data_IF_204856066368
#
_entry.id   IF_204856066368
#
_cell.length_a   1.000
_cell.length_b   1.000
_cell.length_c   1.000
_cell.angle_alpha   90.00
_cell.angle_beta   90.00
_cell.angle_gamma   90.00
#
_symmetry.space_group_name_H-M   'P 1'
#
loop_
_entity.id
_entity.type
_entity.pdbx_description
1 polymer ?
#
# COMPACT_ATOMS: atom_id res chain seq x y z
N UNK A 1 -2.45 3.13 10.99
CA UNK A 1 -1.38 1.82 10.28
C UNK A 1 -1.62 1.78 8.84
N UNK A 2 -0.23 0.99 8.19
CA UNK A 2 -0.49 1.22 7.10
C UNK A 2 -0.43 -0.78 6.56
N UNK A 3 -0.97 -1.11 5.46
CA UNK A 3 -0.87 -2.38 5.50
C UNK A 3 -0.11 -2.29 4.24
N UNK A 4 1.31 -2.71 4.25
CA UNK A 4 2.45 -2.88 3.12
C UNK A 4 2.33 -3.95 2.10
N UNK A 5 1.63 -4.21 0.81
CA UNK A 5 1.45 -4.87 -0.10
C UNK A 5 2.79 -4.96 -0.86
N UNK A 6 3.22 -6.08 -1.51
CA UNK A 6 4.26 -6.51 -2.09
C UNK A 6 4.69 -8.04 -2.45
N UNK A 7 5.54 -8.17 -3.51
CA UNK A 7 6.74 -9.45 -3.70
C UNK A 7 7.00 -9.59 -2.04
N UNK A 8 7.01 -10.65 -1.41
CA UNK A 8 7.54 -10.99 0.31
C UNK A 8 8.13 -12.69 -0.19
N UNK A 9 8.35 -13.16 -1.10
CA UNK A 9 8.57 -14.83 -1.41
C UNK A 9 10.38 -14.92 -1.48
N UNK A 10 10.95 -14.35 -1.48
CA UNK A 10 12.51 -14.05 -1.28
C UNK A 10 13.10 -13.22 -0.92
N UNK A 11 14.64 -13.44 -0.68
CA UNK A 11 15.20 -13.42 0.69
C UNK A 11 15.67 -11.65 0.17
N UNK A 12 15.21 -11.30 -0.57
CA UNK A 12 15.34 -9.92 -0.81
C UNK A 12 14.20 -8.69 -0.70
N UNK A 13 12.91 -9.40 -0.91
CA UNK A 13 11.54 -8.96 -0.80
C UNK A 13 11.38 -8.71 0.80
N UNK A 14 11.76 -9.97 1.65
CA UNK A 14 11.63 -10.33 2.99
C UNK A 14 12.65 -8.82 3.73
N UNK A 15 14.10 -8.84 3.39
CA UNK A 15 14.54 -7.86 4.14
C UNK A 15 14.08 -6.15 3.67
N UNK A 16 13.53 -6.41 2.40
CA UNK A 16 13.73 -5.05 1.90
C UNK A 16 12.35 -4.04 2.17
N UNK A 17 11.38 -4.71 2.33
CA UNK A 17 9.97 -4.33 2.70
C UNK A 17 9.95 -4.18 4.16
N UNK A 18 10.81 -5.34 5.23
CA UNK A 18 11.28 -5.10 6.84
C UNK A 18 11.83 -3.74 7.10
N UNK A 19 13.20 -3.60 6.19
CA UNK A 19 13.92 -2.65 6.35
C UNK A 19 13.24 -1.26 5.53
N UNK A 20 12.13 -1.34 4.97
CA UNK A 20 11.69 0.31 4.49
C UNK A 20 10.26 0.58 5.55
N UNK A 21 9.78 -0.78 5.50
CA UNK A 21 8.53 -0.68 6.88
C UNK A 21 9.28 0.40 8.46
N UNK A 22 10.42 -0.42 8.23
CA UNK A 22 11.14 0.42 9.85
C UNK A 22 11.66 1.79 9.87
N UNK A 23 12.34 1.96 8.44
CA UNK A 23 12.27 3.54 8.49
C UNK A 23 11.43 4.59 7.98
N UNK A 24 10.54 3.76 7.04
CA UNK A 24 8.60 4.82 7.36
C UNK A 24 8.52 4.96 9.06
N UNK A 25 8.57 4.08 9.88
CA UNK A 25 8.18 4.47 11.23
C UNK A 25 9.41 5.16 11.88
N UNK A 26 10.98 5.58 11.48
CA UNK A 26 11.53 5.80 12.21
C UNK A 26 11.49 7.50 11.42
N UNK A 27 11.20 7.40 10.30
CA UNK A 27 11.31 9.07 9.90
C UNK A 27 9.84 9.90 10.20
N UNK A 28 8.44 9.22 10.51
CA UNK A 28 7.45 9.61 10.47
C UNK A 28 7.62 10.20 11.87
N UNK A 29 8.32 9.78 13.02
CA UNK A 29 8.17 9.45 14.28
C UNK A 29 6.99 8.66 14.77
N UNK A 30 6.83 7.62 14.38
CA UNK A 30 5.79 6.31 14.18
C UNK A 30 4.19 6.74 14.03
N UNK A 31 4.44 7.62 13.78
CA UNK A 31 2.84 8.17 12.66
C UNK A 31 2.36 7.05 11.99
N UNK A 32 3.50 6.82 10.69
CA UNK A 32 2.98 5.57 10.63
C UNK A 32 3.56 4.35 10.54
N UNK A 33 3.11 3.41 10.89
CA UNK A 33 3.52 1.98 11.46
C UNK A 33 3.27 0.59 9.90
N UNK A 34 3.70 0.39 9.10
CA UNK A 34 3.97 -0.72 8.53
C UNK A 34 3.56 -1.72 9.00
N UNK A 35 2.25 -2.37 8.90
CA UNK A 35 1.72 -4.19 9.09
C UNK A 35 2.61 -4.84 7.79
N UNK A 36 3.32 -5.79 7.93
CA UNK A 36 4.22 -6.61 6.76
C UNK A 36 3.26 -7.90 6.69
N UNK A 37 2.55 -8.27 5.75
CA UNK A 37 1.90 -9.86 5.84
C UNK A 37 2.93 -10.65 5.98
N UNK A 38 4.40 -10.63 5.82
CA UNK A 38 5.18 -11.64 6.11
C UNK A 38 5.54 -11.99 7.49
N UNK A 39 5.25 -11.19 8.06
CA UNK A 39 4.91 -11.00 9.64
C UNK A 39 3.99 -11.80 10.39
N UNK A 40 2.68 -12.08 9.62
CA UNK A 40 1.06 -12.56 10.31
C UNK A 40 1.23 -13.80 9.48
N UNK A 41 2.03 -14.34 8.54
CA UNK A 41 2.16 -15.31 7.76
C UNK A 41 2.81 -16.23 8.66
N UNK A 42 1.52 -17.47 9.30
CA UNK A 42 2.21 -18.77 9.23
C UNK A 42 2.49 -19.92 8.54
N UNK A 43 3.70 -20.05 8.26
CA UNK A 43 4.25 -20.94 7.24
C UNK A 43 3.36 -22.75 7.01
N UNK A 44 2.49 -22.58 8.37
CA UNK A 44 1.06 -23.59 7.89
C UNK A 44 0.15 -23.51 7.73
N UNK A 45 -0.27 -22.57 7.47
CA UNK A 45 -1.78 -21.88 7.42
C UNK A 45 -1.87 -22.62 5.92
N UNK A 46 -3.37 -22.83 5.93
CA UNK A 46 -4.17 -23.00 4.68
C UNK A 46 -4.36 -22.01 3.10
N UNK A 47 -4.36 -21.98 2.47
CA UNK A 47 -4.46 -20.51 1.57
C UNK A 47 -5.61 -19.70 1.35
N UNK A 48 -6.57 -20.16 2.86
CA UNK A 48 -8.06 -19.59 2.71
C UNK A 48 -8.00 -18.57 3.98
N UNK A 49 -7.04 -19.49 4.85
CA UNK A 49 -6.26 -18.86 6.09
C UNK A 49 -5.38 -17.23 6.19
N UNK A 50 -4.40 -17.52 5.04
CA UNK A 50 -3.51 -16.76 4.50
C UNK A 50 -4.67 -15.68 3.69
N UNK A 51 -4.95 -15.82 2.31
CA UNK A 51 -6.28 -14.51 2.17
C UNK A 51 -7.23 -13.90 2.82
N UNK A 52 -7.77 -14.76 3.95
CA UNK A 52 -8.42 -14.26 5.08
C UNK A 52 -7.81 -13.12 5.88
N UNK A 53 -6.84 -13.52 6.05
CA UNK A 53 -5.84 -13.19 7.16
C UNK A 53 -5.48 -11.55 7.02
N UNK A 54 -4.78 -11.70 5.36
CA UNK A 54 -4.30 -10.47 4.95
C UNK A 54 -5.46 -9.41 4.50
N UNK A 55 -6.52 -9.58 3.95
CA UNK A 55 -7.51 -8.99 3.74
C UNK A 55 -8.41 -8.58 4.77
N UNK A 56 -8.59 -9.34 6.16
CA UNK A 56 -8.71 -8.25 7.34
C UNK A 56 -8.06 -7.92 7.68
N UNK A 57 -6.54 -7.73 7.27
CA UNK A 57 -5.67 -6.60 8.08
C UNK A 57 -5.61 -5.44 7.50
N UNK A 58 -5.91 -5.73 6.18
CA UNK A 58 -5.86 -4.18 5.01
C UNK A 58 -7.08 -3.76 5.20
N UNK A 59 -8.17 -4.49 5.67
CA UNK A 59 -9.19 -3.57 5.90
C UNK A 59 -9.24 -2.84 7.62
N UNK A 60 -8.24 -3.26 8.07
CA UNK A 60 -8.38 -2.88 9.75
C UNK A 60 -7.39 -1.68 9.56
N UNK A 61 -6.22 -1.63 8.39
CA UNK A 61 -5.63 -0.28 8.10
C UNK A 61 -5.71 0.81 7.70
N UNK A 62 -5.43 1.88 8.13
CA UNK A 62 -5.67 3.34 8.10
C UNK A 62 -5.51 3.73 6.72
N UNK A 63 -4.01 3.10 6.25
CA UNK A 63 -3.70 3.25 4.77
C UNK A 63 -2.99 2.25 4.28
N UNK A 64 -2.77 2.44 2.74
CA UNK A 64 -1.82 1.05 2.44
C UNK A 64 -0.99 1.69 1.41
N UNK A 65 0.02 0.88 1.25
CA UNK A 65 1.31 0.67 0.06
C UNK A 65 0.75 -0.58 -0.74
N UNK A 66 1.11 -0.36 -1.69
CA UNK A 66 1.31 -1.29 -2.76
C UNK A 66 2.24 -1.22 -3.41
N UNK A 67 3.26 -2.16 -3.27
CA UNK A 67 4.77 -2.05 -4.07
C UNK A 67 4.57 -2.95 -5.92
N UNK A 68 4.97 -2.23 -6.51
CA UNK A 68 4.27 -2.78 -8.11
C UNK A 68 5.64 -2.37 -8.49
N UNK A 69 6.72 -3.03 -7.78
CA UNK A 69 8.29 -3.41 -8.71
C UNK A 69 7.69 -4.74 -9.47
N UNK A 70 8.35 -4.74 -10.77
CA UNK A 70 8.91 -5.82 -11.55
C UNK A 70 8.28 -5.29 -12.82
N UNK A 71 8.21 -6.52 -13.90
CA UNK A 71 7.81 -6.55 -14.99
C UNK A 71 6.06 -6.73 -15.67
N UNK A 72 5.83 -7.55 -14.78
CA UNK A 72 4.27 -8.17 -14.20
C UNK A 72 3.97 -7.72 -12.57
N UNK A 73 2.67 -7.41 -12.13
CA UNK A 73 2.39 -7.10 -11.06
C UNK A 73 2.32 -8.09 -10.44
N UNK A 74 2.64 -8.50 -9.42
CA UNK A 74 2.47 -9.30 -7.89
C UNK A 74 0.74 -9.65 -8.33
N UNK A 75 -0.07 -10.71 -8.69
CA UNK A 75 -1.43 -10.81 -8.26
C UNK A 75 -1.75 -10.71 -7.38
N UNK A 76 -1.36 -11.14 -6.37
CA UNK A 76 -2.34 -10.65 -5.07
C UNK A 76 -2.01 -9.25 -4.34
N UNK A 77 -1.39 -8.86 -4.66
CA UNK A 77 -0.99 -7.46 -4.57
C UNK A 77 -2.31 -6.47 -5.41
N UNK A 78 -2.48 -6.59 -6.55
CA UNK A 78 -3.42 -6.66 -7.43
C UNK A 78 -4.73 -6.70 -6.72
N UNK A 79 -5.13 -8.12 -6.34
CA UNK A 79 -6.27 -8.22 -5.33
C UNK A 79 -6.22 -7.04 -4.75
N UNK A 80 -5.42 -7.52 -3.74
CA UNK A 80 -5.41 -6.23 -2.04
C UNK A 80 -5.60 -5.07 -2.52
N UNK A 81 -4.64 -4.20 -3.87
CA UNK A 81 -5.09 -3.03 -4.43
C UNK A 81 -6.64 -2.37 -4.45
N UNK A 82 -7.11 -3.67 -5.17
CA UNK A 82 -8.82 -3.54 -6.08
C UNK A 82 -9.88 -3.38 -4.03
N UNK A 83 -9.29 -4.68 -3.68
CA UNK A 83 -9.94 -4.63 -2.44
C UNK A 83 -10.17 -3.59 -1.50
N UNK A 84 -8.81 -2.95 -1.13
CA UNK A 84 -8.75 -1.24 -0.54
C UNK A 84 -9.53 -0.33 -1.62
N UNK A 85 -9.36 -0.44 -3.02
CA UNK A 85 -10.25 0.83 -3.72
C UNK A 85 -11.23 0.20 -3.47
N UNK A 86 -12.00 -0.39 -3.35
CA UNK A 86 -13.35 -0.94 -3.33
C UNK A 86 -14.03 -0.17 -1.73
N UNK A 87 -12.70 -0.14 -0.62
CA UNK A 87 -13.70 0.44 0.58
C UNK A 87 -13.67 1.47 1.12
N UNK A 88 -12.27 2.50 -0.02
CA UNK A 88 -12.28 3.54 -0.19
C UNK A 88 -11.00 3.90 1.10
N UNK A 89 -9.88 2.80 0.68
CA UNK A 89 -8.65 3.24 1.47
C UNK A 89 -7.61 4.24 0.83
N UNK A 90 -7.36 5.40 1.46
CA UNK A 90 -5.86 6.07 0.84
C UNK A 90 -4.96 5.34 0.63
N UNK A 91 -4.46 5.18 -0.72
CA UNK A 91 -3.16 4.24 -1.47
C UNK A 91 -1.87 4.95 -1.44
N UNK A 92 -0.53 4.26 -1.39
CA UNK A 92 0.39 4.75 -1.97
C UNK A 92 0.48 3.31 -2.81
N UNK A 93 1.07 3.52 -4.24
CA UNK A 93 1.67 3.09 -5.23
C UNK A 93 2.96 3.02 -5.38
N UNK A 94 3.91 2.62 -4.63
CA UNK A 94 5.36 2.16 -4.63
C UNK A 94 6.15 1.46 -6.05
N UNK A 95 6.95 2.23 -6.77
CA UNK A 95 7.76 1.61 -7.74
C UNK A 95 9.04 1.97 -7.91
N UNK A 96 10.10 1.28 -7.49
CA UNK A 96 11.53 1.22 -7.25
C UNK A 96 12.16 0.99 -8.98
N UNK A 97 11.40 -0.32 -9.76
CA UNK A 97 11.69 -0.64 -11.29
C UNK A 97 12.10 0.56 -11.96
N UNK A 98 12.84 0.96 -13.05
CA UNK A 98 12.81 2.45 -13.65
C UNK A 98 12.36 1.09 -15.00
N UNK A 99 12.89 0.33 -15.05
CA UNK A 99 12.24 -0.71 -16.33
C UNK A 99 10.99 0.04 -16.52
N UNK A 100 10.69 0.12 -18.33
CA UNK A 100 8.76 0.63 -18.76
C UNK A 100 8.38 -1.39 -18.66
N UNK A 101 7.09 -1.09 -18.13
CA UNK A 101 6.05 -2.17 -18.24
C UNK A 101 4.82 -1.41 -18.60
N UNK A 102 4.03 -2.43 -18.77
CA UNK A 102 2.16 -2.18 -19.40
C UNK A 102 2.18 -2.01 -20.29
N UNK A 103 0.62 -1.52 -20.55
CA UNK A 103 0.49 -1.95 -21.89
C UNK A 103 -0.36 0.35 -22.35
N UNK A 104 0.11 1.17 -21.40
CA UNK A 104 -0.07 2.57 -21.21
C UNK A 104 0.32 2.95 -22.53
N UNK A 105 1.75 2.63 -22.99
CA UNK A 105 1.96 3.30 -24.52
C UNK A 105 3.27 4.31 -23.82
N UNK A 106 3.77 4.82 -25.20
CA UNK A 106 4.77 5.93 -24.44
C UNK A 106 3.78 7.03 -24.95
N UNK A 107 2.60 6.83 -24.47
CA UNK A 107 1.31 8.27 -25.35
C UNK A 107 1.56 9.15 -25.05
N UNK A 108 1.24 10.23 -25.96
CA UNK A 108 1.97 11.68 -25.84
C UNK A 108 2.07 12.59 -24.49
N UNK A 109 3.35 12.44 -24.43
CA UNK A 109 3.81 13.58 -23.57
C UNK A 109 3.14 14.46 -23.54
N UNK A 110 2.10 15.14 -22.57
CA UNK A 110 1.52 16.25 -21.99
C UNK A 110 2.01 16.31 -20.90
N UNK A 111 3.02 17.51 -20.63
CA UNK A 111 4.11 18.03 -19.36
C UNK A 111 3.32 17.35 -18.02
N UNK A 112 2.43 16.73 -18.06
CA UNK A 112 1.64 16.55 -16.76
C UNK A 112 0.77 15.05 -16.30
N UNK A 113 1.53 14.75 -17.15
CA UNK A 113 1.20 12.78 -17.16
C UNK A 113 1.57 11.95 -17.56
N UNK A 114 3.05 11.71 -16.99
CA UNK A 114 3.60 9.94 -17.16
C UNK A 114 2.82 9.39 -17.28
N UNK A 115 2.60 8.47 -18.39
CA UNK A 115 2.26 7.04 -18.12
C UNK A 115 2.55 6.21 -17.37
N UNK A 116 1.51 5.60 -16.51
CA UNK A 116 2.22 4.88 -15.66
C UNK A 116 2.88 3.30 -15.89
N UNK A 117 3.73 2.79 -15.74
CA UNK A 117 4.78 1.75 -16.12
C UNK A 117 4.11 0.40 -15.55
N UNK A 118 2.92 0.11 -15.68
CA UNK A 118 2.31 -0.93 -15.31
C UNK A 118 1.08 -1.33 -16.17
N UNK A 119 0.20 -2.15 -15.85
CA UNK A 119 -1.21 -2.38 -16.70
C UNK A 119 -1.97 -1.35 -16.27
N UNK A 120 -2.82 -1.14 -17.46
CA UNK A 120 -3.68 0.31 -17.27
C UNK A 120 -4.86 0.00 -16.20
N UNK A 121 -5.71 -1.16 -15.79
CA UNK A 121 -6.70 -1.31 -14.92
C UNK A 121 -6.39 -1.28 -13.85
N UNK A 122 -4.99 -1.42 -13.08
CA UNK A 122 -4.39 -0.68 -11.97
C UNK A 122 -4.26 0.63 -11.99
N UNK A 123 -4.56 1.71 -12.65
CA UNK A 123 -4.56 3.05 -13.17
C UNK A 123 -5.54 4.33 -12.81
N UNK A 124 -5.49 5.43 -12.58
CA UNK A 124 -6.62 6.45 -12.71
C UNK A 124 -7.55 6.23 -11.38
N UNK A 125 -7.20 5.51 -10.25
CA UNK A 125 -7.86 5.13 -9.07
C UNK A 125 -7.78 6.46 -8.27
N UNK A 126 -9.26 6.99 -7.46
CA UNK A 126 -8.82 8.81 -6.53
C UNK A 126 -8.57 7.81 -5.84
N UNK A 127 -7.61 8.52 -4.34
CA UNK A 127 -7.06 8.53 -3.60
C UNK A 127 -5.99 8.00 -3.55
N UNK A 128 -5.45 7.55 -4.70
CA UNK A 128 -3.66 6.54 -5.04
C UNK A 128 -2.89 7.70 -5.26
N UNK A 129 -1.87 8.07 -4.60
CA UNK A 129 -0.52 8.56 -4.55
C UNK A 129 0.41 7.64 -5.75
N UNK A 130 1.24 8.08 -6.43
CA UNK A 130 2.09 7.47 -6.84
C UNK A 130 3.54 7.47 -6.17
N UNK A 131 4.66 6.86 -6.04
CA UNK A 131 5.94 7.47 -5.95
C UNK A 131 6.44 6.28 -7.02
N UNK A 132 7.40 6.95 -8.00
CA UNK A 132 8.33 6.48 -9.09
C UNK A 132 9.51 7.36 -9.04
N UNK A 133 10.64 5.70 -8.81
CA UNK A 133 11.71 6.65 -8.81
C UNK A 133 12.90 5.15 -9.70
N UNK A 134 13.77 5.61 -9.72
CA UNK A 134 15.08 4.95 -10.48
C UNK A 134 15.42 4.28 -8.97
N UNK A 135 15.41 2.94 -8.66
CA UNK A 135 15.88 2.71 -7.60
C UNK A 135 17.67 2.74 -7.62
N UNK A 136 17.93 2.34 -8.92
CA UNK A 136 19.40 2.26 -9.42
C UNK A 136 20.25 3.28 -8.99
N UNK A 137 19.39 3.94 -10.00
CA UNK A 137 20.19 5.31 -9.83
C UNK A 137 20.15 5.85 -8.03
N UNK A 138 19.23 6.18 -7.08
CA UNK A 138 19.58 6.40 -5.79
C UNK A 138 20.49 5.69 -5.21
N UNK A 139 20.61 4.22 -5.69
CA UNK A 139 21.52 2.79 -4.92
C UNK A 139 22.73 3.61 -5.53
N UNK A 140 23.44 4.50 -6.88
CA UNK A 140 24.74 4.07 -7.12
C UNK A 140 25.32 6.04 -6.54
N UNK A 141 23.95 6.86 -6.54
CA UNK A 141 23.88 7.86 -5.78
C UNK A 141 24.53 8.12 -4.41
N UNK A 142 23.89 7.08 -3.69
CA UNK A 142 24.60 6.95 -1.89
C UNK A 142 25.79 6.23 -1.68
N UNK A 143 25.84 4.98 -2.90
CA UNK A 143 26.91 4.43 -2.57
C UNK A 143 28.26 5.15 -3.12
N UNK A 144 28.25 6.08 -4.00
CA UNK A 144 29.45 6.90 -4.39
C UNK A 144 29.61 8.01 -3.20
N UNK A 145 28.84 8.15 -2.02
CA UNK A 145 29.65 8.82 -0.69
C UNK A 145 30.64 7.68 -0.33
N UNK A 146 30.64 6.62 -0.47
CA UNK A 146 32.27 6.74 -0.16
C UNK A 146 32.44 5.43 1.45
N UNK A 147 31.06 4.91 2.02
CA UNK A 147 31.07 4.19 3.18
C UNK A 147 30.71 2.55 2.74
N UNK A 148 30.65 2.13 4.31
CA UNK A 148 30.22 0.70 4.19
C UNK A 148 28.75 0.67 3.73
N UNK A 149 28.53 -0.82 4.09
CA UNK A 149 27.20 -1.25 3.71
C UNK A 149 26.21 -0.66 4.32
N UNK A 150 26.32 -0.47 5.77
CA UNK A 150 25.43 -0.09 6.70
C UNK A 150 24.82 1.16 6.39
N UNK A 151 26.01 1.96 6.16
CA UNK A 151 25.83 3.51 6.59
C UNK A 151 24.67 3.25 4.85
N UNK A 152 25.25 3.08 3.43
CA UNK A 152 24.77 2.95 2.61
C UNK A 152 23.24 2.37 2.92
N UNK A 153 23.01 1.73 3.62
CA UNK A 153 21.15 0.63 3.83
C UNK A 153 20.87 2.46 4.17
N UNK A 154 21.18 2.98 5.53
CA UNK A 154 20.69 3.86 6.22
C UNK A 154 20.45 4.99 5.42
N UNK A 155 21.37 5.51 4.75
CA UNK A 155 20.93 6.45 3.61
C UNK A 155 19.66 6.52 2.55
N UNK A 156 20.17 4.99 1.80
CA UNK A 156 18.64 4.90 0.89
C UNK A 156 17.51 4.25 1.47
N UNK A 157 17.30 3.74 2.77
CA UNK A 157 16.22 3.50 3.23
C UNK A 157 15.12 4.62 3.95
N UNK A 158 16.57 5.45 4.61
CA UNK A 158 15.86 7.10 5.09
C UNK A 158 15.53 7.83 3.78
N UNK A 159 16.22 8.12 2.63
CA UNK A 159 15.53 8.79 1.56
C UNK A 159 14.35 8.19 1.02
N UNK A 160 14.34 6.67 0.98
CA UNK A 160 12.97 6.30 0.51
C UNK A 160 11.84 6.69 1.34
N UNK A 161 11.94 6.17 2.17
CA UNK A 161 11.63 6.43 3.57
C UNK A 161 10.36 7.62 3.61
N UNK A 162 11.68 8.70 3.36
CA UNK A 162 10.79 10.00 3.24
C UNK A 162 9.94 10.51 2.31
N UNK A 163 10.33 10.22 1.17
CA UNK A 163 9.55 10.06 0.09
C UNK A 163 8.14 9.39 0.01
N UNK A 164 8.05 8.32 1.15
CA UNK A 164 7.18 7.35 1.33
C UNK A 164 6.14 8.42 2.23
N UNK A 165 6.84 9.05 2.79
CA UNK A 165 6.21 9.62 3.58
C UNK A 165 5.36 10.78 3.37
N UNK A 166 5.86 11.72 2.55
CA UNK A 166 5.03 12.71 2.00
C UNK A 166 4.46 12.41 0.93
N UNK A 167 4.16 11.16 0.45
CA UNK A 167 3.12 10.85 -0.76
C UNK A 167 1.68 10.27 -0.12
N UNK A 168 2.25 9.67 1.84
CA UNK A 168 1.28 9.06 2.58
C UNK A 168 0.75 10.28 2.92
N UNK A 169 1.36 11.19 3.77
CA UNK A 169 0.90 12.49 4.10
C UNK A 169 -0.16 13.16 2.78
N UNK A 170 0.50 13.01 1.98
CA UNK A 170 -0.60 13.96 0.84
C UNK A 170 -1.91 12.99 0.53
N UNK A 171 -1.90 11.96 0.76
CA UNK A 171 -3.05 10.92 -0.14
C UNK A 171 -3.80 10.87 1.24
N UNK A 172 -3.13 10.89 2.64
CA UNK A 172 -4.16 10.65 3.87
C UNK A 172 -4.81 12.15 3.66
N UNK A 173 -4.31 13.31 3.38
CA UNK A 173 -5.25 14.54 3.33
C UNK A 173 -6.17 14.68 2.35
N UNK A 174 -6.41 13.39 1.20
CA UNK A 174 -7.43 13.42 0.41
C UNK A 174 -9.00 13.21 1.05
N UNK A 175 -9.73 14.40 0.32
CA UNK A 175 -11.01 14.22 0.75
C UNK A 175 -11.82 12.75 0.30
N UNK A 176 -12.13 11.72 1.05
CA UNK A 176 -12.84 10.55 0.77
C UNK A 176 -14.17 10.28 0.14
N UNK A 177 -14.20 9.51 -0.82
CA UNK A 177 -14.99 9.40 -1.50
C UNK A 177 -16.12 8.54 -1.03
N UNK A 178 -16.48 7.91 -0.55
CA UNK A 178 -17.07 8.00 0.69
C UNK A 178 -17.24 8.65 1.88
N UNK A 179 -18.48 9.24 1.25
CA UNK A 179 -19.39 10.48 2.10
C UNK A 179 -21.05 9.69 1.67
N UNK A 180 -21.51 11.12 3.19
CA UNK A 180 -23.32 11.00 3.50
C UNK A 180 -23.43 10.18 4.69
N UNK A 181 -24.18 8.98 5.06
CA UNK A 181 -24.73 8.00 6.07
C UNK A 181 -23.80 7.06 6.32
N UNK A 182 -23.74 6.61 7.57
CA UNK A 182 -22.58 5.93 8.33
C UNK A 182 -23.16 4.62 8.11
N UNK A 183 -24.13 4.31 8.06
CA UNK A 183 -25.13 3.32 7.57
C UNK A 183 -24.62 2.70 5.92
N UNK A 184 -24.55 3.36 4.77
CA UNK A 184 -23.86 3.50 3.64
C UNK A 184 -22.65 2.63 3.53
N UNK A 185 -21.78 3.66 4.38
CA UNK A 185 -20.30 3.00 4.48
C UNK A 185 -20.01 1.59 5.24
N UNK A 186 -20.77 1.73 6.22
CA UNK A 186 -20.94 -0.26 6.88
C UNK A 186 -21.19 -1.37 6.06
N UNK A 187 -22.45 -0.62 5.51
CA UNK A 187 -23.14 -2.10 3.91
C UNK A 187 -21.80 -1.83 3.13
N UNK A 188 -20.98 -1.36 2.82
CA UNK A 188 -20.20 -1.50 1.94
C UNK A 188 -18.87 -2.38 2.40
N UNK A 189 -18.67 -2.33 3.84
CA UNK A 189 -17.82 -3.16 4.47
C UNK A 189 -18.12 -4.06 4.61
N UNK A 190 -19.47 -4.32 5.19
CA UNK A 190 -20.30 -5.36 5.27
C UNK A 190 -20.15 -6.33 4.35
N UNK A 191 -20.32 -5.89 2.88
CA UNK A 191 -20.18 -6.73 1.78
C UNK A 191 -19.01 -6.88 0.75
N UNK A 192 -17.73 -5.91 1.74
CA UNK A 192 -16.53 -6.38 1.35
C UNK A 192 -15.68 -7.81 2.20
N UNK A 193 -16.28 -7.63 3.72
CA UNK A 193 -16.24 -9.03 4.03
C UNK A 193 -16.66 -10.40 3.56
N UNK A 194 -18.41 -10.29 3.28
CA UNK A 194 -19.03 -11.59 2.37
C UNK A 194 -18.42 -11.85 1.28
N UNK A 195 -18.19 -11.10 0.37
CA UNK A 195 -17.98 -11.38 -0.81
C UNK A 195 -16.92 -12.54 -1.35
N UNK A 196 -15.32 -12.64 -0.56
CA UNK A 196 -14.75 -13.00 -0.52
C UNK A 196 -14.85 -14.87 -0.31
N UNK A 197 -16.50 -15.04 0.59
CA UNK A 197 -16.74 -16.15 1.37
C UNK A 197 -15.30 -16.71 2.30
N UNK A 198 -15.89 -18.02 2.61
CA UNK A 198 -15.05 -18.72 3.63
C UNK A 198 -14.94 -17.87 4.78
N UNK A 199 -15.78 -17.62 5.41
CA UNK A 199 -15.72 -17.22 7.00
C UNK A 199 -14.78 -15.88 7.34
N UNK A 200 -14.54 -14.91 6.10
CA UNK A 200 -13.52 -13.21 6.26
C UNK A 200 -14.60 -13.09 7.31
N UNK A 201 -16.10 -12.85 7.39
CA UNK A 201 -16.69 -11.94 8.32
C UNK A 201 -16.42 -12.74 9.94
N UNK A 202 -16.28 -13.85 9.73
CA UNK A 202 -15.73 -14.27 11.47
C UNK A 202 -14.66 -14.03 11.70
N UNK A 203 -14.04 -13.21 11.11
CA UNK A 203 -12.43 -12.66 11.37
C UNK A 203 -12.43 -11.08 12.26
N UNK A 204 -14.06 -10.71 11.03
CA UNK A 204 -13.98 -9.14 11.44
C UNK A 204 -15.58 -9.10 11.80
N UNK A 205 -16.23 -9.10 13.36
CA UNK A 205 -17.35 -9.54 13.43
C UNK A 205 -18.16 -7.86 13.68
N UNK A 206 -17.55 -7.00 14.09
CA UNK A 206 -18.30 -5.77 13.63
C UNK A 206 -17.19 -4.66 12.52
N UNK A 207 -17.73 -4.52 11.55
CA UNK A 207 -16.90 -3.65 10.68
C UNK A 207 -17.61 -2.44 10.92
N UNK A 208 -18.74 -2.37 11.89
CA UNK A 208 -19.18 -0.79 12.81
C UNK A 208 -18.56 -0.08 13.15
N UNK A 209 -17.23 -0.60 13.74
CA UNK A 209 -16.48 -0.18 14.61
C UNK A 209 -14.86 0.25 14.02
N UNK A 210 -14.99 -0.50 12.66
CA UNK A 210 -13.86 0.30 11.97
C UNK A 210 -13.93 1.15 11.07
N UNK A 211 -15.18 1.20 10.31
CA UNK A 211 -15.99 2.60 9.86
C UNK A 211 -15.74 3.68 10.77
N UNK A 212 -16.34 3.33 11.95
CA UNK A 212 -16.56 4.09 13.16
C UNK A 212 -14.72 4.93 13.42
N UNK A 213 -14.13 4.03 13.45
CA UNK A 213 -12.59 4.22 13.42
C UNK A 213 -11.81 5.57 12.76
N UNK A 214 -12.43 4.99 11.40
CA UNK A 214 -12.58 5.65 10.00
C UNK A 214 -12.49 6.61 9.81
N UNK A 215 -13.86 6.95 10.21
CA UNK A 215 -14.60 8.54 10.17
C UNK A 215 -14.08 9.16 11.36
N UNK A 216 -13.82 8.54 12.40
CA UNK A 216 -13.17 9.51 13.56
C UNK A 216 -11.97 10.05 13.24
N UNK A 217 -10.93 9.44 12.18
CA UNK A 217 -9.23 9.77 11.70
C UNK A 217 -9.67 10.86 10.79
N UNK A 218 -10.68 10.99 10.12
CA UNK A 218 -11.14 11.74 9.10
C UNK A 218 -10.99 11.15 8.06
N UNK A 219 -10.72 9.50 7.79
CA UNK A 219 -10.01 8.90 6.71
C UNK A 219 -11.50 8.42 5.76
N UNK A 220 -12.89 8.63 6.27
CA UNK A 220 -14.11 8.38 5.23
C UNK A 220 -14.70 9.59 5.75
N UNK A 221 -15.22 10.29 4.46
CA UNK A 221 -16.60 11.50 4.50
C UNK A 221 -17.61 11.73 5.61
N UNK A 222 -17.53 10.87 6.29
CA UNK A 222 -19.18 10.53 6.92
C UNK A 222 -20.07 11.61 8.21
N UNK A 223 -21.12 11.79 8.08
CA UNK A 223 -21.34 12.44 9.20
C UNK A 223 -22.01 11.67 10.39
N UNK A 224 -21.32 12.23 10.98
CA UNK A 224 -22.12 11.76 12.75
C UNK A 224 -23.10 11.86 13.11
#
# INVERSE_FOLDING_TARGET
TIYFAGELFDHKDLIGNALLASHIGRVSDGRYRCVLPQDMEQTSARAVQVRNQDLATLLKCDLAIFNFDGVELDSGTVVEFMYAKMLDIPCLVLRSDFRRSGDQGAGERTRDRESDDWNLMASFYPRTRKLQFDAMEWYQEERARGDGLEALTERLYRRIASAVVTELDAVRAEQPLLQGSRADAERIYLWALRFPGSGLDQLVPDPGEIVAGKAAKGLLGLTI
#
